data_IF_554492047190
#
_entry.id   IF_554492047190
#
_cell.length_a   1.000
_cell.length_b   1.000
_cell.length_c   1.000
_cell.angle_alpha   90.00
_cell.angle_beta   90.00
_cell.angle_gamma   90.00
#
_symmetry.space_group_name_H-M   'P 1'
#
loop_
_entity.id
_entity.type
_entity.pdbx_description
1 polymer ?
#
# COMPACT_ATOMS: atom_id res chain seq x y z
N UNK A 1 -6.98 -18.08 -8.80
CA UNK A 1 -5.47 -17.88 -8.41
C UNK A 1 -5.51 -16.27 -8.44
N UNK A 2 -5.66 -15.64 -7.15
CA UNK A 2 -5.43 -14.13 -7.31
C UNK A 2 -4.00 -14.07 -7.50
N UNK A 3 -3.43 -13.16 -8.57
CA UNK A 3 -2.06 -12.77 -8.36
C UNK A 3 -2.31 -10.87 -7.82
N UNK A 4 -1.28 -10.37 -6.77
CA UNK A 4 -0.79 -9.33 -6.13
C UNK A 4 0.23 -8.98 -6.69
N UNK A 5 0.39 -7.77 -7.21
CA UNK A 5 1.47 -6.87 -8.12
C UNK A 5 1.75 -6.11 -6.58
N UNK A 6 2.84 -5.96 -6.30
CA UNK A 6 3.64 -5.10 -5.07
C UNK A 6 4.44 -4.39 -6.39
N UNK A 7 4.22 -2.98 -6.98
CA UNK A 7 5.09 -1.72 -7.20
C UNK A 7 5.55 -0.61 -6.48
N UNK A 8 7.05 -0.87 -6.52
CA UNK A 8 7.62 0.00 -5.37
C UNK A 8 8.38 1.10 -6.13
N UNK A 9 7.86 2.34 -6.31
CA UNK A 9 8.21 3.28 -6.96
C UNK A 9 9.02 4.03 -6.52
N UNK A 10 10.09 5.13 -7.22
CA UNK A 10 10.98 6.05 -6.90
C UNK A 10 10.41 7.09 -5.83
N UNK A 11 9.38 7.14 -5.95
CA UNK A 11 8.78 8.65 -5.62
C UNK A 11 8.10 8.12 -4.35
N UNK A 12 7.58 7.07 -4.07
CA UNK A 12 7.51 6.88 -2.42
C UNK A 12 8.25 7.12 -1.46
N UNK A 13 7.62 8.31 -1.14
CA UNK A 13 8.61 9.01 0.71
C UNK A 13 8.99 7.91 1.30
N UNK A 14 8.65 6.59 1.73
CA UNK A 14 8.76 5.55 2.35
C UNK A 14 9.99 4.77 1.89
N UNK A 15 10.45 4.99 0.76
CA UNK A 15 11.44 3.78 0.03
C UNK A 15 13.03 4.72 -0.02
N UNK A 16 13.42 4.18 1.44
CA UNK A 16 14.70 4.75 1.30
C UNK A 16 15.89 3.43 0.78
N UNK A 17 16.90 3.52 0.64
CA UNK A 17 18.18 2.42 -0.24
C UNK A 17 18.37 1.92 1.33
N UNK A 18 17.68 0.67 0.74
CA UNK A 18 17.84 -0.44 1.74
C UNK A 18 17.50 -2.28 1.41
N UNK A 19 17.56 -2.80 2.26
CA UNK A 19 16.65 -4.25 2.35
C UNK A 19 15.74 -4.54 2.65
N UNK A 20 14.85 -4.63 1.64
CA UNK A 20 12.68 -4.99 1.82
C UNK A 20 12.79 -6.55 2.45
N UNK A 21 12.26 -6.34 3.47
CA UNK A 21 11.79 -8.22 3.55
C UNK A 21 10.01 -8.53 2.95
N UNK A 22 9.96 -9.45 2.27
CA UNK A 22 8.22 -9.43 1.79
C UNK A 22 8.05 -10.66 2.64
N UNK A 23 7.25 -11.01 3.47
CA UNK A 23 6.38 -11.97 4.19
C UNK A 23 5.10 -12.01 3.00
N UNK A 24 5.16 -13.82 3.23
CA UNK A 24 3.96 -14.43 2.18
C UNK A 24 3.21 -14.98 3.92
N UNK A 25 1.95 -14.47 4.15
CA UNK A 25 1.16 -15.16 5.09
C UNK A 25 -0.19 -16.05 4.60
N UNK A 26 -0.59 -17.47 4.69
CA UNK A 26 -1.29 -18.19 4.09
C UNK A 26 -2.26 -17.88 4.79
N UNK A 27 -3.83 -18.10 4.54
CA UNK A 27 -5.42 -17.49 5.23
C UNK A 27 -6.03 -18.67 4.79
N UNK A 28 -6.32 -19.32 6.15
CA UNK A 28 -7.48 -20.89 6.01
C UNK A 28 -6.75 -21.89 5.62
N UNK A 29 -5.68 -21.97 5.36
CA UNK A 29 -5.24 -23.44 5.30
C UNK A 29 -3.41 -22.94 4.54
N UNK A 30 -2.93 -24.14 3.81
CA UNK A 30 -2.10 -24.11 3.41
C UNK A 30 -1.86 -23.80 2.02
N UNK A 31 -0.77 -22.30 2.23
CA UNK A 31 -0.96 -22.04 0.17
C UNK A 31 0.79 -22.42 -0.13
N UNK A 32 0.38 -22.93 -1.58
CA UNK A 32 1.75 -22.58 -2.17
C UNK A 32 1.18 -21.79 -2.77
N UNK A 33 2.85 -21.09 -3.13
CA UNK A 33 2.62 -19.72 -3.80
C UNK A 33 4.37 -19.84 -4.51
N UNK A 34 4.40 -18.91 -5.34
CA UNK A 34 5.52 -18.41 -6.70
C UNK A 34 6.01 -16.69 -5.96
N UNK A 35 6.62 -16.81 -5.87
CA UNK A 35 7.54 -14.77 -5.51
C UNK A 35 8.10 -14.64 -6.87
N UNK A 36 7.75 -13.85 -7.94
CA UNK A 36 8.81 -13.21 -8.46
C UNK A 36 8.95 -11.51 -8.19
N UNK A 37 10.28 -10.94 -8.95
CA UNK A 37 11.07 -9.75 -8.33
C UNK A 37 11.20 -9.71 -10.34
N UNK A 38 10.79 -8.99 -10.59
CA UNK A 38 10.96 -7.62 -11.69
C UNK A 38 10.99 -6.78 -11.91
N UNK A 39 12.10 -6.14 -11.95
CA UNK A 39 12.42 -4.71 -12.10
C UNK A 39 12.81 -4.31 -13.44
N UNK A 40 11.94 -2.96 -13.34
CA UNK A 40 11.77 -2.07 -14.70
C UNK A 40 12.22 -0.87 -14.44
N UNK A 41 13.03 -0.96 -15.42
CA UNK A 41 13.89 0.18 -15.40
C UNK A 41 12.65 1.39 -16.86
N UNK A 42 12.59 2.55 -15.88
CA UNK A 42 11.27 3.51 -16.45
C UNK A 42 11.81 3.83 -18.07
N UNK A 43 13.46 3.30 -18.49
CA UNK A 43 13.91 4.24 -19.32
C UNK A 43 13.37 3.23 -20.69
N UNK A 44 13.03 1.85 -20.81
CA UNK A 44 12.29 1.36 -22.05
C UNK A 44 11.20 0.60 -22.06
N UNK A 45 10.15 0.83 -21.51
CA UNK A 45 8.82 0.65 -22.38
C UNK A 45 7.60 1.56 -21.97
N UNK A 46 7.17 2.20 -23.24
CA UNK A 46 5.86 2.79 -23.34
C UNK A 46 5.17 1.46 -24.16
N UNK A 47 5.26 0.22 -23.84
CA UNK A 47 4.66 -1.03 -24.56
C UNK A 47 3.32 -1.18 -23.80
N UNK A 48 2.26 -1.21 -24.06
CA UNK A 48 1.17 -1.52 -25.05
C UNK A 48 0.66 -2.68 -24.61
N UNK A 49 -0.32 -3.45 -23.78
CA UNK A 49 -1.11 -4.66 -24.21
C UNK A 49 -1.79 -4.23 -25.51
N UNK A 50 -1.62 -5.16 -26.39
CA UNK A 50 -2.42 -5.23 -27.46
C UNK A 50 -1.96 -4.61 -28.93
N UNK A 51 -0.98 -6.00 -29.09
CA UNK A 51 -0.40 -6.06 -30.81
C UNK A 51 -1.87 -6.65 -31.91
N UNK A 52 -2.34 -5.57 -32.68
CA UNK A 52 -2.31 -5.87 -34.15
C UNK A 52 -2.06 -4.96 -35.21
N UNK A 53 -1.15 -5.00 -36.03
CA UNK A 53 -0.47 -3.73 -36.49
C UNK A 53 -1.79 -3.53 -37.85
N UNK A 54 -1.39 -2.03 -38.02
CA UNK A 54 -0.68 -1.08 -39.50
C UNK A 54 -0.75 0.38 -39.18
N UNK A 55 0.71 0.97 -39.48
CA UNK A 55 0.78 2.24 -40.03
C UNK A 55 1.04 3.28 -39.08
N UNK A 56 2.09 3.70 -39.04
CA UNK A 56 2.81 5.41 -38.70
C UNK A 56 2.71 5.62 -37.55
N UNK A 57 3.92 6.10 -36.92
CA UNK A 57 4.32 6.74 -35.95
C UNK A 57 3.79 8.18 -36.27
N UNK A 58 2.71 8.85 -35.92
CA UNK A 58 2.30 10.01 -35.38
C UNK A 58 2.27 10.14 -33.49
N UNK A 59 2.95 11.02 -33.15
CA UNK A 59 2.63 11.59 -32.05
C UNK A 59 0.89 11.80 -31.43
N UNK A 60 0.31 11.41 -31.51
CA UNK A 60 -1.23 11.89 -31.48
C UNK A 60 -1.31 12.94 -30.07
N UNK A 61 -1.07 14.04 -30.64
CA UNK A 61 -0.71 15.79 -29.80
C UNK A 61 -2.31 16.19 -29.56
N UNK A 62 -3.43 14.51 -29.69
CA UNK A 62 -5.05 15.24 -29.62
C UNK A 62 -5.82 14.25 -28.71
N UNK A 63 -5.18 14.06 -27.36
CA UNK A 63 -5.82 13.41 -26.66
C UNK A 63 -6.71 13.69 -25.59
N UNK A 64 -8.05 13.42 -25.91
CA UNK A 64 -9.12 13.94 -24.95
C UNK A 64 -9.34 13.02 -24.16
N UNK A 65 -9.92 13.71 -22.95
CA UNK A 65 -10.19 13.17 -21.58
C UNK A 65 -11.73 12.55 -21.68
N UNK A 66 -12.22 11.15 -21.50
CA UNK A 66 -13.42 10.66 -21.48
C UNK A 66 -14.18 11.09 -20.25
N UNK A 67 -15.44 11.49 -20.94
CA UNK A 67 -16.62 12.01 -19.90
C UNK A 67 -16.72 11.46 -18.56
N UNK A 68 -16.45 9.84 -18.32
CA UNK A 68 -17.14 8.51 -18.08
C UNK A 68 -15.98 8.25 -16.81
N UNK A 69 -14.99 7.66 -17.78
CA UNK A 69 -13.93 6.76 -16.94
C UNK A 69 -12.46 7.81 -16.87
N UNK A 70 -12.64 9.21 -17.50
CA UNK A 70 -11.26 10.34 -16.94
C UNK A 70 -10.51 9.86 -17.36
N UNK A 71 -9.83 9.16 -18.53
CA UNK A 71 -8.85 8.37 -19.15
C UNK A 71 -8.92 9.13 -20.33
N UNK A 72 -7.39 9.61 -20.96
CA UNK A 72 -7.29 10.58 -21.98
C UNK A 72 -6.88 9.33 -23.05
N UNK A 73 -7.69 9.26 -24.05
CA UNK A 73 -8.37 8.77 -25.42
C UNK A 73 -7.54 9.41 -26.83
N UNK A 74 -7.15 8.81 -27.52
CA UNK A 74 -7.36 9.73 -28.93
C UNK A 74 -8.63 10.31 -29.34
N UNK A 75 -7.90 11.66 -30.12
CA UNK A 75 -9.57 12.72 -30.09
C UNK A 75 -10.65 11.93 -31.86
N UNK A 76 -9.39 10.72 -32.32
CA UNK A 76 -9.77 10.18 -33.17
C UNK A 76 -10.63 9.25 -33.12
N UNK A 77 -10.50 8.37 -31.77
CA UNK A 77 -12.02 7.26 -31.27
C UNK A 77 -12.05 7.56 -29.77
N UNK A 78 -12.83 8.81 -29.37
CA UNK A 78 -13.13 9.20 -28.18
C UNK A 78 -14.75 8.72 -28.61
N UNK A 79 -15.30 9.07 -29.45
CA UNK A 79 -16.91 9.01 -29.69
C UNK A 79 -17.34 7.30 -29.55
N UNK A 80 -15.99 6.36 -29.73
CA UNK A 80 -16.62 5.35 -30.21
C UNK A 80 -16.23 4.67 -28.14
N UNK A 81 -14.78 5.39 -27.78
CA UNK A 81 -14.35 4.82 -26.45
C UNK A 81 -16.11 5.20 -25.55
N UNK A 82 -16.15 6.28 -26.01
CA UNK A 82 -17.28 7.10 -24.96
C UNK A 82 -18.48 6.29 -25.00
N UNK A 83 -19.12 5.75 -26.14
CA UNK A 83 -20.22 5.18 -26.20
C UNK A 83 -20.27 3.90 -25.49
N UNK A 84 -18.60 3.10 -26.05
CA UNK A 84 -18.51 1.43 -25.25
C UNK A 84 -18.42 1.65 -23.65
N UNK A 85 -17.44 2.78 -22.92
CA UNK A 85 -17.40 2.85 -21.96
C UNK A 85 -18.38 3.12 -21.08
N UNK A 86 -19.17 4.16 -21.02
CA UNK A 86 -20.92 4.69 -20.89
C UNK A 86 -21.60 3.40 -20.91
N UNK A 87 -21.60 1.94 -21.82
CA UNK A 87 -22.75 0.98 -21.57
C UNK A 87 -22.01 -0.12 -20.78
N UNK A 88 -20.23 0.21 -20.99
CA UNK A 88 -19.97 -1.24 -19.98
C UNK A 88 -19.08 -1.20 -18.69
N UNK A 89 -19.08 0.24 -18.43
CA UNK A 89 -18.39 0.57 -17.35
C UNK A 89 -19.08 1.64 -16.36
N UNK A 90 -18.46 1.41 -15.04
CA UNK A 90 -18.82 2.01 -14.26
C UNK A 90 -17.55 3.00 -13.37
N UNK A 91 -17.94 3.94 -12.89
CA UNK A 91 -17.23 4.56 -11.84
C UNK A 91 -16.97 4.47 -10.62
N UNK A 92 -16.26 4.23 -9.29
CA UNK A 92 -17.12 4.00 -7.80
C UNK A 92 -16.88 5.25 -7.59
N UNK A 93 -18.16 5.51 -6.85
CA UNK A 93 -18.68 6.82 -6.27
C UNK A 93 -18.03 6.54 -4.66
N UNK A 94 -17.71 5.99 -4.44
CA UNK A 94 -16.88 5.96 -2.81
C UNK A 94 -15.51 7.18 -3.01
N UNK A 95 -15.57 8.01 -2.17
CA UNK A 95 -14.90 8.86 -1.58
C UNK A 95 -13.60 8.12 -1.58
N UNK A 96 -12.56 8.81 -2.56
CA UNK A 96 -11.02 8.43 -2.36
C UNK A 96 -11.24 7.55 -3.32
N UNK A 97 -12.05 6.62 -4.05
CA UNK A 97 -12.08 5.89 -4.96
C UNK A 97 -11.47 6.30 -6.13
N UNK A 98 -12.82 6.29 -7.08
CA UNK A 98 -12.72 6.91 -7.94
C UNK A 98 -12.54 5.78 -9.42
N UNK A 99 -11.99 4.59 -9.17
CA UNK A 99 -11.63 3.61 -9.76
C UNK A 99 -12.88 3.20 -11.04
N UNK A 100 -12.41 2.63 -12.07
CA UNK A 100 -13.31 2.93 -13.36
C UNK A 100 -13.60 1.08 -13.28
N UNK A 101 -14.48 0.50 -12.95
CA UNK A 101 -14.98 -0.58 -13.05
C UNK A 101 -15.71 -1.21 -14.33
N UNK A 102 -15.45 -2.66 -14.52
CA UNK A 102 -17.01 -3.29 -15.35
C UNK A 102 -17.93 -3.64 -14.71
N UNK A 103 -19.01 -2.97 -15.05
CA UNK A 103 -20.81 -3.26 -14.45
C UNK A 103 -20.48 -4.90 -13.85
N UNK A 104 -19.72 -5.93 -14.78
CA UNK A 104 -20.09 -7.48 -14.00
C UNK A 104 -19.05 -7.58 -13.31
N UNK A 105 -18.03 -6.83 -12.77
CA UNK A 105 -17.09 -6.90 -11.54
C UNK A 105 -17.39 -5.72 -10.42
N UNK A 106 -18.31 -4.78 -10.69
CA UNK A 106 -18.80 -3.35 -9.78
C UNK A 106 -19.38 -4.57 -8.28
N UNK A 107 -19.97 -5.53 -8.68
CA UNK A 107 -20.75 -6.17 -7.64
C UNK A 107 -19.43 -6.89 -6.67
N UNK A 108 -18.31 -7.29 -7.10
CA UNK A 108 -17.07 -7.81 -6.91
C UNK A 108 -16.23 -6.74 -5.67
N UNK A 109 -16.52 -5.43 -6.30
CA UNK A 109 -15.97 -4.08 -5.31
C UNK A 109 -16.14 -3.94 -4.58
N UNK A 110 -15.67 -3.79 -3.69
CA UNK A 110 -16.31 -3.58 -1.92
C UNK A 110 -15.56 -2.55 -1.25
N UNK A 111 -15.77 -1.66 -0.67
CA UNK A 111 -14.79 -0.67 0.55
C UNK A 111 -14.63 -0.95 2.40
N UNK A 112 -14.13 -1.21 2.68
CA UNK A 112 -13.61 -1.41 3.78
C UNK A 112 -14.49 -0.31 4.95
N UNK A 113 -14.91 -0.76 5.49
CA UNK A 113 -15.61 0.29 6.62
C UNK A 113 -14.99 1.14 7.71
N UNK A 114 -13.61 0.44 8.24
CA UNK A 114 -12.76 1.17 8.98
C UNK A 114 -11.96 1.81 8.10
N UNK A 115 -10.93 1.45 7.20
CA UNK A 115 -9.72 2.47 6.64
C UNK A 115 -10.48 2.78 5.34
N UNK A 116 -11.44 2.57 4.54
CA UNK A 116 -11.93 3.30 3.57
C UNK A 116 -11.58 2.78 2.12
N UNK A 117 -9.98 1.38 2.17
CA UNK A 117 -9.38 1.01 1.25
C UNK A 117 -10.40 0.00 0.43
N UNK A 118 -10.08 -0.25 -0.77
CA UNK A 118 -10.71 -0.74 -1.62
C UNK A 118 -9.99 -2.09 -2.12
N UNK A 119 -11.27 -3.45 -2.15
CA UNK A 119 -10.99 -4.64 -1.87
C UNK A 119 -11.92 -5.57 -3.28
N UNK A 120 -11.83 -6.70 -3.54
CA UNK A 120 -12.12 -7.63 -3.94
C UNK A 120 -13.09 -8.26 -2.68
N UNK A 121 -14.33 -8.96 -2.95
CA UNK A 121 -15.51 -9.32 -2.04
C UNK A 121 -15.02 -10.29 -1.48
N UNK A 122 -14.32 -11.24 -2.09
CA UNK A 122 -13.66 -12.46 -1.42
C UNK A 122 -12.55 -11.71 -0.86
N UNK A 123 -11.60 -11.23 -0.81
CA UNK A 123 -10.58 -10.53 -0.16
C UNK A 123 -11.07 -9.63 1.11
N UNK A 124 -11.99 -9.25 1.09
CA UNK A 124 -12.52 -8.22 2.64
C UNK A 124 -12.38 -9.52 3.52
N UNK A 125 -12.70 -10.37 3.83
CA UNK A 125 -12.85 -11.16 4.88
C UNK A 125 -11.29 -11.43 5.69
N UNK A 126 -10.57 -11.48 4.83
CA UNK A 126 -8.68 -11.46 5.00
C UNK A 126 -8.55 -10.11 5.54
N UNK A 127 -9.18 -9.03 4.90
CA UNK A 127 -8.05 -8.27 5.23
C UNK A 127 -9.35 -7.33 6.32
N UNK A 128 -10.18 -7.99 6.97
CA UNK A 128 -10.77 -7.52 8.15
C UNK A 128 -10.38 -8.09 9.53
N UNK A 129 -9.71 -9.62 9.18
CA UNK A 129 -9.33 -10.60 10.13
C UNK A 129 -7.32 -10.47 10.12
N UNK A 130 -6.91 -9.54 9.24
CA UNK A 130 -5.44 -9.55 9.49
C UNK A 130 -4.86 -8.14 9.66
N UNK A 131 -6.20 -7.20 9.40
CA UNK A 131 -5.37 -5.75 9.48
C UNK A 131 -6.16 -5.07 10.53
N UNK A 132 -7.83 -5.75 11.07
CA UNK A 132 -8.42 -5.00 11.81
C UNK A 132 -8.52 -6.10 13.06
N UNK A 133 -8.35 -7.11 13.41
CA UNK A 133 -8.74 -8.27 14.18
C UNK A 133 -7.65 -7.42 15.62
N UNK A 134 -7.78 -6.94 16.89
CA UNK A 134 -6.91 -6.56 17.85
C UNK A 134 -6.21 -7.83 18.28
N UNK A 135 -4.71 -7.13 18.28
CA UNK A 135 -3.46 -7.91 18.42
C UNK A 135 -3.49 -7.34 19.81
N UNK A 136 -2.59 -8.37 20.87
CA UNK A 136 -1.94 -7.80 22.28
C UNK A 136 -0.56 -7.74 22.11
N UNK A 137 -0.12 -6.70 22.94
CA UNK A 137 1.10 -6.42 22.67
C UNK A 137 1.95 -6.77 23.96
N UNK A 138 3.03 -7.72 23.96
CA UNK A 138 3.21 -7.81 25.92
C UNK A 138 3.45 -6.45 26.83
N UNK A 139 3.29 -5.32 26.44
CA UNK A 139 3.13 -4.24 26.82
C UNK A 139 1.94 -3.95 27.74
N UNK A 140 0.73 -5.07 27.22
CA UNK A 140 -0.47 -4.96 27.93
C UNK A 140 -1.62 -4.10 26.61
N UNK A 141 -0.79 -3.29 25.97
CA UNK A 141 -2.23 -2.87 24.87
C UNK A 141 -2.30 -3.44 23.93
N UNK A 142 -3.85 -2.88 23.70
CA UNK A 142 -4.84 -3.60 22.38
C UNK A 142 -4.94 -3.03 21.37
N UNK A 143 -4.25 -2.86 20.32
CA UNK A 143 -4.65 -2.25 18.65
C UNK A 143 -4.31 -3.25 18.00
N UNK A 144 -5.50 -2.43 16.46
CA UNK A 144 -5.09 -3.08 15.35
C UNK A 144 -4.01 -3.24 14.11
N UNK A 145 -3.69 -3.80 13.57
CA UNK A 145 -2.71 -4.35 12.88
C UNK A 145 -1.31 -2.71 12.76
N UNK A 146 -2.27 -1.87 12.13
CA UNK A 146 -1.31 -0.78 11.78
C UNK A 146 -1.13 0.16 12.97
N UNK A 147 -1.66 0.50 13.73
CA UNK A 147 -1.34 1.26 15.02
C UNK A 147 -0.52 0.17 15.88
N UNK A 148 -0.70 -1.12 15.55
CA UNK A 148 0.15 -2.26 16.86
C UNK A 148 2.12 -2.02 16.02
N UNK A 149 1.70 -1.93 14.66
CA UNK A 149 3.15 -1.83 14.16
C UNK A 149 4.06 -0.25 14.45
N UNK A 150 3.27 0.56 14.33
CA UNK A 150 3.47 2.02 14.77
C UNK A 150 4.40 2.02 16.44
N UNK A 151 3.18 1.77 17.40
CA UNK A 151 3.46 1.30 18.52
C UNK A 151 4.84 0.45 18.75
N UNK A 152 4.94 -0.41 17.96
CA UNK A 152 5.68 -1.47 18.50
C UNK A 152 7.41 -1.21 18.14
N UNK A 153 6.83 -0.09 16.61
CA UNK A 153 8.37 0.48 16.31
C UNK A 153 8.87 2.03 17.24
N UNK A 154 8.10 2.61 17.67
CA UNK A 154 7.49 4.14 18.33
C UNK A 154 7.39 3.82 19.52
N UNK A 155 6.40 3.45 20.16
CA UNK A 155 6.13 3.93 21.50
C UNK A 155 6.00 2.90 22.14
N UNK A 156 6.40 1.62 22.07
CA UNK A 156 6.04 0.14 22.95
C UNK A 156 7.79 0.54 24.30
N UNK A 157 7.49 0.66 25.62
CA UNK A 157 8.19 0.37 26.05
C UNK A 157 9.21 -0.83 26.58
N UNK A 158 8.65 -1.94 25.35
CA UNK A 158 9.72 -3.13 25.28
C UNK A 158 9.86 -3.37 23.87
N UNK A 159 10.00 -1.96 23.28
CA UNK A 159 10.39 -2.15 21.74
C UNK A 159 12.35 -2.56 22.04
N UNK A 160 13.14 -3.04 20.69
CA UNK A 160 14.19 -2.91 21.18
C UNK A 160 14.71 -1.68 20.67
N UNK A 161 15.72 -0.90 21.40
CA UNK A 161 16.88 -0.19 20.63
C UNK A 161 18.40 -0.58 20.73
N UNK A 162 18.96 0.00 19.75
CA UNK A 162 20.63 0.39 20.04
C UNK A 162 20.84 1.53 20.44
N UNK A 163 21.47 1.36 21.58
CA UNK A 163 21.71 2.47 22.82
C UNK A 163 23.06 3.31 22.03
N UNK A 164 22.49 4.50 21.93
CA UNK A 164 23.79 5.24 21.69
C UNK A 164 25.01 5.63 22.42
N UNK A 165 24.81 5.04 23.81
CA UNK A 165 25.55 5.79 24.88
C UNK A 165 26.43 3.94 24.69
N UNK A 166 25.80 3.21 25.45
CA UNK A 166 26.42 1.61 25.49
C UNK A 166 26.75 0.94 24.20
N UNK A 167 25.81 0.90 23.20
CA UNK A 167 25.79 0.16 21.79
C UNK A 167 25.04 -1.12 21.63
N UNK A 168 24.64 -1.42 23.27
CA UNK A 168 23.64 -2.67 22.89
C UNK A 168 22.44 -2.76 22.27
N UNK A 169 21.72 -3.73 22.14
CA UNK A 169 20.13 -3.94 21.96
C UNK A 169 19.17 -4.18 23.68
N UNK A 170 18.68 -3.02 23.69
CA UNK A 170 18.42 -3.15 25.02
C UNK A 170 16.52 -2.88 25.02
N UNK A 171 15.89 -2.59 25.42
CA UNK A 171 14.68 -2.58 25.44
C UNK A 171 14.48 -1.01 25.94
N UNK A 172 13.83 -0.20 25.15
CA UNK A 172 14.00 1.39 25.23
C UNK A 172 12.86 2.11 26.64
N UNK A 173 12.56 1.23 27.15
CA UNK A 173 11.63 2.07 28.62
C UNK A 173 10.46 2.96 28.12
N UNK A 174 9.87 3.10 29.09
CA UNK A 174 9.22 4.68 29.27
C UNK A 174 9.15 6.12 28.39
N UNK A 175 9.09 6.76 28.97
CA UNK A 175 9.50 8.17 28.60
C UNK A 175 10.87 8.67 29.56
N UNK A 176 11.56 9.42 29.27
CA UNK A 176 12.18 9.61 30.22
C UNK A 176 12.01 11.12 31.43
N UNK A 177 12.44 10.71 32.69
CA UNK A 177 11.95 11.20 33.26
C UNK A 177 12.46 12.77 32.76
N UNK A 178 13.57 13.32 32.82
CA UNK A 178 14.06 14.36 32.23
C UNK A 178 13.05 15.26 31.01
N UNK A 179 13.21 16.52 31.11
CA UNK A 179 12.22 17.32 30.00
C UNK A 179 13.23 17.04 28.76
N UNK A 180 14.75 17.53 29.40
CA UNK A 180 15.44 17.79 28.29
C UNK A 180 16.08 16.50 27.41
N UNK A 181 15.75 15.47 27.62
CA UNK A 181 15.98 14.10 27.19
C UNK A 181 14.84 13.82 26.39
N UNK A 182 13.76 14.29 26.71
CA UNK A 182 12.37 13.72 25.89
C UNK A 182 12.54 14.93 24.36
N UNK A 183 13.01 16.13 25.00
CA UNK A 183 13.37 17.04 23.89
C UNK A 183 14.60 16.63 22.78
N UNK A 184 15.54 15.81 22.99
CA UNK A 184 16.38 15.07 22.25
C UNK A 184 15.73 13.95 22.18
N UNK A 185 15.05 13.59 21.99
CA UNK A 185 15.00 12.07 21.26
C UNK A 185 15.23 11.16 22.00
N UNK A 186 15.31 10.69 23.20
CA UNK A 186 16.04 9.94 24.00
C UNK A 186 14.91 9.21 24.80
N UNK A 187 15.17 7.32 24.64
CA UNK A 187 14.54 6.62 25.23
C UNK A 187 14.67 6.50 26.61
N UNK A 188 13.94 6.09 27.47
CA UNK A 188 14.22 6.16 28.73
C UNK A 188 15.56 5.55 29.55
N UNK A 189 15.71 4.11 28.98
CA UNK A 189 16.79 3.80 28.96
C UNK A 189 18.41 4.40 28.33
N UNK A 190 18.45 5.16 27.26
CA UNK A 190 19.37 5.94 26.93
C UNK A 190 19.57 7.21 28.11
N UNK A 191 18.28 8.11 28.52
CA UNK A 191 18.52 9.13 29.56
C UNK A 191 19.29 8.30 30.91
N UNK A 192 19.27 7.14 31.32
CA UNK A 192 19.70 6.76 32.30
C UNK A 192 21.07 6.30 31.87
N UNK A 193 21.64 5.73 30.94
CA UNK A 193 22.49 5.39 30.43
C UNK A 193 23.53 6.37 29.98
N UNK A 194 23.06 7.54 29.51
CA UNK A 194 24.12 8.72 29.29
C UNK A 194 24.52 9.13 30.45
N UNK A 195 23.55 9.44 31.66
CA UNK A 195 23.72 10.22 32.67
C UNK A 195 25.04 9.82 33.09
#
# INVERSE_FOLDING_TARGET
MGSKILILKRKDQSLVAGTYSIGVFGFKGVTKFNISVEVKDINNNRQKVGEHLNASSQVDSDSVECRNCRHYISSRTIVIHEAYCIRHNLVCQHEGCGVVLRKEQAANHVHCSKCGQAFQQGEMEKHMKVFHEPLHCPCGVVLEKEEMVKHQSLTCPLRLIVCRFCGDMVQAGTEPLDARDRLRGLSEHESICGS
#
